data_IF_663697158533
#
_entry.id   IF_663697158533
#
_cell.length_a   1.000
_cell.length_b   1.000
_cell.length_c   1.000
_cell.angle_alpha   90.00
_cell.angle_beta   90.00
_cell.angle_gamma   90.00
#
_symmetry.space_group_name_H-M   'P 1'
#
loop_
_entity.id
_entity.type
_entity.pdbx_description
1 polymer ?
#
# COMPACT_ATOMS: atom_id res chain seq x y z
N UNK A 1 25.73 -9.36 8.73
CA UNK A 1 24.20 -9.87 8.99
C UNK A 1 24.69 -11.12 9.82
N UNK A 2 23.93 -11.76 10.68
CA UNK A 2 24.58 -12.89 11.53
C UNK A 2 23.17 -14.18 11.00
N UNK A 3 23.45 -15.29 11.18
CA UNK A 3 23.01 -15.90 10.85
C UNK A 3 21.50 -16.19 11.83
N UNK A 4 21.65 -15.35 12.85
CA UNK A 4 20.09 -14.89 14.13
C UNK A 4 19.27 -14.21 13.63
N UNK A 5 19.90 -13.11 13.34
CA UNK A 5 19.34 -11.74 12.73
C UNK A 5 18.98 -12.21 11.11
N UNK A 6 18.85 -13.40 10.41
CA UNK A 6 18.07 -13.57 9.38
C UNK A 6 17.16 -14.23 9.61
N UNK A 7 17.78 -15.60 10.35
CA UNK A 7 16.44 -16.54 11.16
C UNK A 7 15.54 -15.28 11.76
N UNK A 8 15.66 -14.17 12.54
CA UNK A 8 14.94 -13.10 13.25
C UNK A 8 14.05 -12.17 12.07
N UNK A 9 14.50 -12.15 11.09
CA UNK A 9 13.88 -11.33 9.78
C UNK A 9 12.54 -12.59 9.31
N UNK A 10 13.14 -13.50 9.26
CA UNK A 10 12.90 -14.74 8.27
C UNK A 10 11.01 -15.16 9.36
N UNK A 11 11.47 -15.06 10.56
CA UNK A 11 10.55 -15.36 11.59
C UNK A 11 9.09 -14.40 11.35
N UNK A 12 9.48 -12.84 11.47
CA UNK A 12 9.07 -11.60 11.40
C UNK A 12 8.30 -11.82 10.06
N UNK A 13 8.52 -12.15 8.78
CA UNK A 13 8.22 -12.24 7.62
C UNK A 13 6.82 -13.17 7.67
N UNK A 14 7.22 -14.45 8.14
CA UNK A 14 6.60 -15.58 8.15
C UNK A 14 5.19 -14.69 9.30
N UNK A 15 5.26 -14.51 10.22
CA UNK A 15 4.37 -13.48 11.36
C UNK A 15 3.80 -12.57 10.23
N UNK A 16 4.22 -11.35 9.85
CA UNK A 16 3.16 -10.93 8.92
C UNK A 16 2.54 -10.89 7.81
N UNK A 17 2.86 -12.13 7.00
CA UNK A 17 2.33 -13.11 5.98
C UNK A 17 0.80 -13.82 6.61
N UNK A 18 0.66 -14.32 7.59
CA UNK A 18 0.15 -14.96 8.73
C UNK A 18 -0.94 -13.75 8.73
N UNK A 19 -0.11 -12.48 9.13
CA UNK A 19 -1.47 -11.35 9.44
C UNK A 19 -2.13 -11.10 8.10
N UNK A 20 -1.63 -10.91 6.98
CA UNK A 20 -1.80 -10.60 5.78
C UNK A 20 -3.07 -11.41 5.48
N UNK A 21 -2.75 -12.50 5.90
CA UNK A 21 -3.80 -14.34 4.89
C UNK A 21 -5.21 -13.74 6.14
N UNK A 22 -4.96 -13.82 7.24
CA UNK A 22 -6.04 -13.30 8.10
C UNK A 22 -6.73 -11.78 7.94
N UNK A 23 -5.91 -11.13 8.03
CA UNK A 23 -7.07 -9.73 7.32
C UNK A 23 -7.44 -10.01 6.67
N UNK A 24 -7.38 -10.12 5.02
CA UNK A 24 -7.76 -11.15 3.82
C UNK A 24 -8.85 -11.64 4.13
N UNK A 25 -9.00 -12.51 5.06
CA UNK A 25 -10.08 -13.27 5.24
C UNK A 25 -11.26 -12.61 6.50
N UNK A 26 -11.03 -12.25 6.93
CA UNK A 26 -11.90 -12.00 8.24
C UNK A 26 -11.87 -10.28 8.67
N UNK A 27 -10.98 -9.45 7.94
CA UNK A 27 -10.55 -8.12 8.34
C UNK A 27 -9.97 -8.25 9.97
N UNK A 28 -9.33 -6.58 10.01
CA UNK A 28 -8.52 -6.39 10.97
C UNK A 28 -8.71 -7.09 12.53
N UNK A 29 -9.76 -7.23 12.99
CA UNK A 29 -9.91 -8.34 13.89
C UNK A 29 -10.06 -9.50 13.99
N UNK A 30 -9.80 -10.36 12.66
CA UNK A 30 -8.84 -11.65 13.17
C UNK A 30 -7.92 -12.32 13.22
N UNK A 31 -7.02 -11.10 13.06
CA UNK A 31 -5.60 -11.51 13.56
C UNK A 31 -5.30 -11.55 15.07
N UNK A 32 -5.87 -11.58 15.99
CA UNK A 32 -5.53 -11.60 17.06
C UNK A 32 -3.95 -12.78 17.21
N UNK A 33 -2.86 -12.79 18.02
CA UNK A 33 -1.84 -12.68 18.38
C UNK A 33 -1.82 -14.66 18.70
N UNK A 34 -2.78 -15.56 19.28
CA UNK A 34 -2.72 -16.76 19.10
C UNK A 34 -3.02 -17.10 17.13
N UNK A 35 -4.10 -16.64 16.96
CA UNK A 35 -4.54 -16.79 15.18
C UNK A 35 -3.28 -16.78 14.33
N UNK A 36 -2.55 -15.48 14.87
CA UNK A 36 -1.18 -15.55 13.81
C UNK A 36 -0.26 -16.56 13.93
N UNK A 37 -0.30 -16.77 15.76
CA UNK A 37 0.96 -17.88 16.07
C UNK A 37 0.56 -19.25 15.53
N UNK A 38 -0.85 -19.61 15.37
CA UNK A 38 -1.22 -20.38 14.80
C UNK A 38 -0.85 -20.72 12.80
N UNK A 39 -1.33 -19.66 12.53
CA UNK A 39 -0.96 -19.43 10.66
C UNK A 39 0.24 -19.64 10.35
N UNK A 40 1.20 -18.75 11.41
CA UNK A 40 2.62 -18.80 11.03
C UNK A 40 3.64 -19.72 11.41
N UNK A 41 3.19 -20.69 12.03
CA UNK A 41 3.74 -21.56 12.65
C UNK A 41 4.91 -21.18 13.78
N UNK A 42 4.70 -19.92 14.35
CA UNK A 42 5.69 -19.89 15.17
C UNK A 42 5.45 -19.24 16.51
N UNK A 43 5.15 -19.82 17.81
CA UNK A 43 5.22 -20.12 18.63
C UNK A 43 4.38 -18.84 19.19
N UNK A 44 3.59 -18.35 20.41
CA UNK A 44 2.56 -17.14 20.48
C UNK A 44 3.99 -16.39 21.61
N UNK A 45 4.49 -17.36 22.18
CA UNK A 45 5.44 -16.19 23.08
C UNK A 45 6.38 -15.50 21.98
N UNK A 46 6.75 -16.18 21.14
CA UNK A 46 7.88 -15.36 19.94
C UNK A 46 7.18 -14.44 19.40
N UNK A 47 5.71 -14.37 18.68
CA UNK A 47 4.85 -13.83 18.21
C UNK A 47 4.88 -12.12 19.51
N UNK A 48 4.15 -12.53 20.52
CA UNK A 48 4.32 -11.80 21.46
C UNK A 48 5.76 -10.77 21.91
N UNK A 49 6.68 -11.53 21.77
CA UNK A 49 8.05 -10.74 22.05
C UNK A 49 8.54 -10.19 20.70
N UNK A 50 7.80 -10.43 19.50
CA UNK A 50 8.34 -9.59 18.36
C UNK A 50 7.51 -8.48 17.79
N UNK A 51 6.34 -8.28 18.41
CA UNK A 51 4.93 -7.50 17.82
C UNK A 51 4.43 -7.05 19.00
N UNK A 52 4.33 -7.79 20.59
CA UNK A 52 3.69 -7.23 21.61
C UNK A 52 2.34 -7.22 21.68
N UNK A 53 1.28 -6.57 20.69
CA UNK A 53 -0.05 -6.83 20.69
C UNK A 53 -0.58 -6.86 19.60
N UNK A 54 -2.24 -7.38 19.78
CA UNK A 54 -2.85 -6.92 18.34
C UNK A 54 -2.34 -5.32 16.96
N UNK A 55 -2.37 -4.60 18.09
CA UNK A 55 -2.04 -3.39 17.09
C UNK A 55 -0.49 -3.32 16.53
N UNK A 56 0.25 -3.61 17.52
CA UNK A 56 1.60 -3.83 16.91
C UNK A 56 2.13 -4.76 15.61
N UNK A 57 1.30 -5.95 15.46
CA UNK A 57 0.77 -6.91 14.14
C UNK A 57 0.10 -6.12 13.08
N UNK A 58 -0.69 -4.98 13.72
CA UNK A 58 -1.09 -4.15 12.49
C UNK A 58 -0.48 -3.08 11.80
N UNK A 59 0.66 -2.53 12.85
CA UNK A 59 1.83 -1.88 12.49
C UNK A 59 2.42 -2.34 11.37
N UNK A 60 3.31 -3.63 11.59
CA UNK A 60 4.33 -3.80 11.26
C UNK A 60 3.39 -4.70 9.88
N UNK A 61 2.28 -4.95 9.88
CA UNK A 61 1.86 -5.25 8.62
C UNK A 61 1.51 -4.02 7.49
N UNK A 62 0.85 -2.82 7.99
CA UNK A 62 1.00 -1.44 7.54
C UNK A 62 2.45 -0.90 6.61
N UNK A 63 3.38 -0.97 7.48
CA UNK A 63 4.71 -0.87 7.30
C UNK A 63 5.36 -1.91 6.08
N UNK A 64 5.00 -3.04 6.39
CA UNK A 64 5.60 -4.25 4.95
C UNK A 64 4.74 -3.51 3.93
N UNK A 65 3.18 -2.99 4.13
CA UNK A 65 2.55 -2.58 2.75
C UNK A 65 3.13 -1.59 2.20
N UNK A 66 3.29 -0.49 2.82
CA UNK A 66 4.33 0.60 2.65
C UNK A 66 5.61 0.19 2.17
N UNK A 67 6.76 -0.88 2.74
CA UNK A 67 7.82 -1.22 2.33
C UNK A 67 7.72 -2.09 0.72
N UNK A 68 6.30 -2.79 0.21
CA UNK A 68 5.86 -3.07 -0.84
C UNK A 68 6.21 -2.60 -2.01
N UNK A 69 5.33 -1.54 -1.38
CA UNK A 69 4.82 -0.09 -2.11
C UNK A 69 6.32 0.92 -2.63
N UNK A 70 7.21 0.91 -1.68
CA UNK A 70 8.80 1.72 -1.83
C UNK A 70 9.44 0.41 -2.61
N UNK A 71 9.41 -0.91 -2.71
CA UNK A 71 10.08 -1.75 -3.68
C UNK A 71 9.89 -1.30 -4.98
N UNK A 72 8.43 -1.21 -5.04
CA UNK A 72 7.87 -1.18 -6.46
C UNK A 72 8.31 0.45 -6.82
N UNK A 73 8.26 1.22 -6.25
CA UNK A 73 8.30 2.96 -6.67
C UNK A 73 9.99 3.04 -7.10
N UNK A 74 10.67 2.33 -6.42
CA UNK A 74 11.99 1.95 -6.64
C UNK A 74 12.72 1.58 -8.02
N UNK A 75 11.62 0.72 -8.54
CA UNK A 75 11.82 -0.07 -9.72
C UNK A 75 11.00 0.93 -10.77
N UNK A 76 10.11 1.38 -10.53
CA UNK A 76 9.47 2.20 -11.25
C UNK A 76 9.98 3.66 -11.56
N UNK A 77 11.18 4.10 -11.27
CA UNK A 77 11.55 5.78 -10.80
C UNK A 77 12.70 5.63 -12.19
N UNK A 78 12.48 6.19 -13.44
CA UNK A 78 13.80 6.58 -13.93
C UNK A 78 14.91 7.34 -13.56
N UNK A 79 16.50 7.16 -13.69
CA UNK A 79 17.28 7.95 -13.24
C UNK A 79 16.97 9.38 -12.74
N UNK A 80 17.58 10.09 -11.64
CA UNK A 80 17.44 11.07 -11.55
C UNK A 80 18.27 11.93 -12.39
N UNK A 81 17.66 13.08 -12.87
CA UNK A 81 18.14 13.88 -13.83
C UNK A 81 18.06 14.39 -15.48
N UNK A 82 17.32 13.03 -15.51
CA UNK A 82 16.94 12.96 -16.93
C UNK A 82 15.62 13.68 -17.45
N UNK A 83 16.16 14.27 -18.24
CA UNK A 83 14.85 15.44 -18.92
C UNK A 83 13.83 14.40 -19.39
N UNK A 84 12.35 14.34 -19.11
CA UNK A 84 11.45 13.80 -19.96
C UNK A 84 10.69 14.36 -20.58
N UNK A 85 10.27 14.15 -22.08
CA UNK A 85 9.28 13.98 -22.63
C UNK A 85 7.54 14.51 -22.44
N UNK A 86 6.72 14.75 -22.69
CA UNK A 86 5.47 14.59 -22.82
C UNK A 86 5.49 13.18 -22.47
N UNK A 87 5.71 11.71 -23.61
CA UNK A 87 5.61 10.03 -23.44
C UNK A 87 6.14 9.79 -21.87
N UNK A 88 7.57 10.50 -21.56
CA UNK A 88 8.47 10.01 -19.86
C UNK A 88 7.99 10.39 -19.29
N UNK A 89 7.25 12.13 -19.45
CA UNK A 89 6.38 12.16 -18.21
C UNK A 89 4.98 11.50 -17.78
N UNK A 90 4.39 11.02 -18.68
CA UNK A 90 3.07 10.29 -19.13
C UNK A 90 3.42 8.97 -18.02
N UNK A 91 4.80 8.37 -18.30
CA UNK A 91 4.97 7.10 -17.99
C UNK A 91 5.57 6.85 -16.88
N UNK A 92 5.94 8.08 -16.28
CA UNK A 92 6.52 8.42 -15.05
C UNK A 92 5.20 7.76 -13.85
N UNK A 93 4.09 8.99 -14.25
CA UNK A 93 2.90 8.95 -13.00
C UNK A 93 2.35 7.77 -13.21
N UNK A 94 2.40 7.29 -14.81
CA UNK A 94 1.36 5.50 -14.61
C UNK A 94 2.59 5.12 -13.63
N UNK A 95 3.67 5.04 -13.79
CA UNK A 95 4.75 3.84 -13.22
C UNK A 95 4.30 4.00 -11.49
N UNK A 96 4.50 4.82 -10.59
CA UNK A 96 4.02 5.23 -9.47
C UNK A 96 2.75 4.79 -9.21
N UNK A 97 1.56 5.33 -10.27
CA UNK A 97 0.22 4.77 -10.07
C UNK A 97 0.34 3.08 -9.88
N UNK A 98 0.70 2.48 -10.87
CA UNK A 98 1.12 1.19 -10.82
C UNK A 98 1.62 0.35 -9.34
N UNK A 99 3.02 1.24 -8.83
CA UNK A 99 3.12 0.85 -7.93
C UNK A 99 2.72 0.89 -6.75
N UNK A 100 1.47 2.33 -6.61
CA UNK A 100 0.49 2.42 -5.51
C UNK A 100 -0.65 1.42 -5.26
N UNK A 101 -0.94 1.29 -6.30
CA UNK A 101 -2.18 0.06 -6.87
C UNK A 101 -1.36 -1.04 -7.46
N UNK A 102 -1.31 -1.98 -7.30
CA UNK A 102 -0.59 -2.84 -7.73
C UNK A 102 -1.74 -3.59 -8.16
N UNK A 103 -2.58 -3.79 -9.44
CA UNK A 103 -4.00 -4.32 -9.74
C UNK A 103 -4.02 -5.91 -10.77
N UNK A 104 -2.78 -5.97 -10.71
CA UNK A 104 -1.95 -7.47 -11.09
C UNK A 104 -1.49 -8.62 -10.08
N UNK A 105 -2.04 -8.02 -8.58
CA UNK A 105 -1.98 -9.35 -7.42
C UNK A 105 -3.14 -9.73 -7.26
N UNK A 106 -3.09 -11.13 -8.09
CA UNK A 106 -4.40 -11.56 -7.56
C UNK A 106 -5.25 -11.95 -6.40
N UNK A 107 -4.96 -11.72 -5.30
CA UNK A 107 -5.34 -12.04 -3.84
C UNK A 107 -5.05 -10.37 -3.25
N UNK A 108 -4.85 -9.41 -3.70
CA UNK A 108 -5.24 -8.15 -3.51
C UNK A 108 -4.60 -7.97 -1.81
N UNK A 109 -3.84 -8.89 -1.40
CA UNK A 109 -3.57 -8.39 0.22
C UNK A 109 -3.58 -7.77 0.24
N UNK A 110 -2.59 -6.51 0.31
CA UNK A 110 -1.83 -5.52 0.55
C UNK A 110 -2.89 -4.36 0.65
N UNK A 111 -3.74 -4.45 -0.78
CA UNK A 111 -4.78 -3.52 -0.84
C UNK A 111 -6.35 -4.01 0.43
N UNK A 112 -6.69 -5.08 0.57
CA UNK A 112 -7.40 -5.32 1.68
C UNK A 112 -6.92 -5.01 3.29
N UNK A 113 -5.73 -5.00 3.15
CA UNK A 113 -5.13 -5.20 4.27
C UNK A 113 -5.01 -3.26 4.90
N UNK A 114 -4.90 -2.74 3.75
CA UNK A 114 -4.71 -0.90 3.26
C UNK A 114 -6.32 -0.38 3.88
N UNK A 115 -7.02 -1.10 3.30
CA UNK A 115 -8.72 -0.67 2.88
C UNK A 115 -9.23 -1.11 4.53
N UNK A 116 -9.05 -2.38 5.11
CA UNK A 116 -9.44 -2.58 6.53
C UNK A 116 -8.91 -1.83 7.63
N UNK A 117 -7.88 -1.68 7.69
CA UNK A 117 -6.65 -0.75 8.46
C UNK A 117 -7.94 0.80 8.79
N UNK A 118 -8.10 1.69 7.67
CA UNK A 118 -8.19 2.80 7.51
C UNK A 118 -9.99 2.12 7.82
N UNK A 119 -10.70 1.62 7.56
CA UNK A 119 -12.13 1.36 7.86
C UNK A 119 -12.31 1.44 8.80
N UNK A 120 -11.18 0.83 10.00
CA UNK A 120 -11.32 0.30 11.88
C UNK A 120 -10.64 1.50 12.54
N UNK A 121 -9.78 2.32 11.58
CA UNK A 121 -9.49 3.89 12.50
C UNK A 121 -10.99 4.40 12.55
N UNK A 122 -11.99 4.35 12.03
CA UNK A 122 -12.89 5.18 12.51
C UNK A 122 -13.58 4.75 13.70
N UNK A 123 -13.71 3.87 14.03
CA UNK A 123 -14.33 3.00 15.12
C UNK A 123 -13.10 2.45 16.29
N UNK A 124 -11.98 2.77 16.05
CA UNK A 124 -10.60 2.56 16.44
C UNK A 124 -10.18 3.31 17.13
N UNK A 125 -9.73 3.94 17.91
CA UNK A 125 -9.01 5.46 17.77
C UNK A 125 -7.49 5.46 17.89
N UNK A 126 -7.02 3.69 17.97
CA UNK A 126 -5.79 3.50 18.15
C UNK A 126 -5.01 3.20 16.86
N UNK A 127 -5.94 3.06 15.38
CA UNK A 127 -5.70 3.01 14.25
C UNK A 127 -5.13 4.67 13.65
N UNK A 128 -6.03 5.76 13.93
CA UNK A 128 -5.66 6.61 13.61
C UNK A 128 -4.40 7.28 13.26
N UNK A 129 -3.58 7.50 14.20
CA UNK A 129 -2.30 7.25 13.93
C UNK A 129 -1.68 6.95 12.39
N UNK A 130 -1.72 5.63 12.96
CA UNK A 130 -1.63 4.85 11.44
C UNK A 130 -2.29 4.92 9.93
N UNK A 131 -3.03 5.43 9.69
CA UNK A 131 -4.08 5.74 9.27
C UNK A 131 -4.09 6.97 8.16
N UNK A 132 -3.56 8.01 9.40
CA UNK A 132 -3.23 9.15 8.94
C UNK A 132 -1.50 9.36 8.31
N UNK A 133 -0.83 8.31 8.86
CA UNK A 133 0.32 8.56 8.58
C UNK A 133 0.27 7.85 6.79
N UNK A 134 0.24 6.77 6.47
CA UNK A 134 -0.84 6.21 4.99
C UNK A 134 -0.99 7.10 4.62
N UNK A 135 -2.23 8.15 4.76
CA UNK A 135 -2.42 9.04 4.16
C UNK A 135 -2.07 10.10 3.19
N UNK A 136 -0.61 10.74 4.76
CA UNK A 136 0.28 11.23 4.11
C UNK A 136 1.52 11.30 3.01
N UNK A 137 2.00 9.62 3.58
CA UNK A 137 2.86 9.05 2.96
C UNK A 137 2.47 8.72 1.20
N UNK A 138 1.47 8.72 1.02
CA UNK A 138 0.88 8.52 -0.15
C UNK A 138 0.76 10.18 -1.01
N UNK A 139 0.14 10.55 -0.07
CA UNK A 139 0.25 12.03 -0.74
C UNK A 139 1.62 12.71 -0.89
N UNK A 140 2.19 12.28 -0.76
CA UNK A 140 4.17 12.72 -0.68
C UNK A 140 4.34 12.45 -1.89
N UNK A 141 4.37 10.66 -1.74
CA UNK A 141 4.41 10.14 -3.22
C UNK A 141 4.10 10.86 -4.64
N UNK A 142 2.45 11.04 -4.67
CA UNK A 142 2.32 11.42 -5.91
C UNK A 142 2.41 12.64 -6.18
N UNK A 143 2.64 13.94 -5.19
CA UNK A 143 3.27 15.28 -4.63
C UNK A 143 4.79 14.73 -6.09
N UNK A 144 5.29 14.41 -5.38
CA UNK A 144 6.53 14.42 -5.71
C UNK A 144 6.93 13.95 -7.20
N UNK A 145 6.19 12.40 -7.44
CA UNK A 145 5.61 12.31 -9.29
C UNK A 145 5.38 13.40 -9.81
N UNK A 146 4.15 13.75 -9.39
CA UNK A 146 3.68 15.43 -10.27
C UNK A 146 5.06 15.92 -10.69
N UNK A 147 5.17 16.81 -9.72
CA UNK A 147 6.69 17.57 -9.21
C UNK A 147 7.51 16.94 -10.90
N UNK A 148 8.08 15.86 -9.99
CA UNK A 148 9.25 15.80 -11.01
C UNK A 148 8.63 15.49 -13.07
N UNK A 149 7.10 14.97 -13.00
CA UNK A 149 6.23 15.26 -14.36
C UNK A 149 6.09 16.88 -14.41
N UNK A 150 6.22 17.59 -13.95
CA UNK A 150 6.22 18.92 -14.32
C UNK A 150 4.46 19.52 -14.12
N UNK A 151 3.95 18.80 -13.75
CA UNK A 151 2.51 18.89 -13.60
C UNK A 151 2.32 20.60 -12.86
N UNK A 152 1.70 21.41 -13.60
CA UNK A 152 1.23 22.49 -12.29
C UNK A 152 0.09 21.96 -11.24
N UNK A 153 0.53 22.85 -10.18
CA UNK A 153 -0.73 22.55 -9.00
C UNK A 153 -0.43 21.39 -8.66
N UNK A 154 1.13 20.83 -8.13
CA UNK A 154 1.04 19.05 -8.12
C UNK A 154 0.12 18.80 -6.72
N UNK A 155 0.57 20.07 -5.58
CA UNK A 155 -0.60 19.26 -4.49
C UNK A 155 -1.71 19.24 -4.49
N UNK A 156 -2.42 20.04 -5.19
CA UNK A 156 -3.90 19.91 -5.63
C UNK A 156 -4.20 18.96 -6.25
N UNK A 157 -3.52 18.50 -7.25
CA UNK A 157 -3.57 17.33 -8.44
C UNK A 157 -2.96 15.74 -7.38
N UNK A 158 -2.40 15.94 -6.33
CA UNK A 158 -1.73 14.92 -5.36
C UNK A 158 -3.41 14.65 -4.83
N UNK A 159 -3.95 15.63 -4.52
CA UNK A 159 -4.75 15.49 -3.62
C UNK A 159 -6.28 14.80 -4.79
N UNK A 160 -6.65 14.84 -5.75
CA UNK A 160 -7.05 14.11 -6.84
C UNK A 160 -6.92 12.98 -7.19
N UNK A 161 -5.31 13.05 -7.57
CA UNK A 161 -4.93 11.49 -7.99
C UNK A 161 -5.15 10.45 -6.66
N UNK A 162 -5.04 10.92 -5.00
CA UNK A 162 -5.25 10.24 -4.15
C UNK A 162 -6.43 9.81 -3.79
N UNK A 163 -7.80 10.95 -4.40
CA UNK A 163 -9.03 10.33 -3.78
C UNK A 163 -9.52 9.62 -4.86
N UNK A 164 -9.03 9.73 -6.51
CA UNK A 164 -9.26 8.16 -7.31
C UNK A 164 -8.33 7.45 -7.08
N UNK A 165 -7.41 7.17 -6.49
CA UNK A 165 -6.52 6.01 -6.45
C UNK A 165 -7.37 5.32 -5.39
N UNK A 166 -7.85 6.31 -3.81
CA UNK A 166 -8.86 5.48 -3.10
C UNK A 166 -10.17 5.12 -3.10
N UNK A 167 -10.79 5.80 -4.48
CA UNK A 167 -12.06 4.82 -4.56
C UNK A 167 -11.99 3.99 -5.39
N UNK A 168 -10.99 4.00 -6.89
CA UNK A 168 -10.25 2.47 -7.24
C UNK A 168 -9.87 1.43 -6.23
N UNK A 169 -9.23 1.49 -5.34
CA UNK A 169 -8.56 0.70 -4.10
C UNK A 169 -9.82 0.16 -3.30
N UNK A 170 -10.79 0.79 -3.12
CA UNK A 170 -11.79 0.59 -2.79
C UNK A 170 -12.60 -0.24 -3.17
N UNK A 171 -13.11 0.02 -4.85
CA UNK A 171 -13.71 -0.79 -5.70
C UNK A 171 -13.45 -2.11 -5.99
N UNK A 172 -11.80 -1.95 -5.86
CA UNK A 172 -11.08 -3.44 -6.11
C UNK A 172 -11.11 -4.27 -4.72
N UNK A 173 -11.22 -4.06 -3.91
CA UNK A 173 -11.43 -4.64 -2.32
C UNK A 173 -13.13 -5.05 -2.00
N UNK A 174 -14.01 -4.02 -2.11
CA UNK A 174 -15.18 -4.28 -1.57
C UNK A 174 -15.55 -4.03 -2.64
N UNK A 175 -16.96 -4.88 -2.78
CA UNK A 175 -17.64 -5.15 -3.91
C UNK A 175 -18.44 -4.19 -4.55
N UNK A 176 -18.73 -3.39 -4.71
CA UNK A 176 -19.60 -2.15 -4.82
C UNK A 176 -18.65 -1.15 -5.76
N UNK A 177 -19.07 -1.56 -7.42
CA UNK A 177 -18.57 -0.88 -8.37
C UNK A 177 -17.58 -2.17 -9.30
N UNK A 178 -16.76 -1.75 -9.78
CA UNK A 178 -15.94 -2.62 -10.76
C UNK A 178 -15.48 -3.13 -9.77
N UNK A 179 -15.15 -4.79 -9.89
CA UNK A 179 -13.77 -5.04 -9.89
C UNK A 179 -12.53 -5.70 -11.09
N UNK A 180 -13.06 -5.32 -12.10
CA UNK A 180 -12.44 -5.43 -13.27
C UNK A 180 -10.63 -4.47 -13.23
N UNK A 181 -9.67 -4.78 -13.21
CA UNK A 181 -8.70 -4.61 -13.21
C UNK A 181 -7.86 -4.03 -14.21
N UNK A 182 -8.29 -4.21 -15.65
CA UNK A 182 -8.69 -3.47 -16.95
C UNK A 182 -9.53 -1.94 -16.79
N UNK A 183 -10.42 -1.93 -16.33
CA UNK A 183 -11.17 -0.60 -16.46
C UNK A 183 -10.38 0.48 -15.10
N UNK A 184 -9.64 -0.44 -14.38
CA UNK A 184 -9.12 0.65 -13.05
C UNK A 184 -7.94 1.32 -14.03
N UNK A 185 -7.15 -0.09 -14.49
CA UNK A 185 -6.05 0.66 -15.39
C UNK A 185 -6.21 1.88 -16.75
N UNK A 186 -7.09 1.46 -16.92
CA UNK A 186 -8.02 2.64 -17.94
C UNK A 186 -7.80 3.71 -17.58
N UNK A 187 -8.75 3.96 -15.94
CA UNK A 187 -9.34 5.00 -15.58
C UNK A 187 -7.63 5.99 -15.30
N UNK A 188 -7.09 5.14 -14.52
CA UNK A 188 -5.70 5.77 -13.97
C UNK A 188 -5.05 6.54 -15.71
N UNK A 189 -4.74 5.31 -16.73
CA UNK A 189 -4.06 5.89 -18.16
C UNK A 189 -5.05 7.21 -18.22
N UNK A 190 -6.10 7.31 -18.50
CA UNK A 190 -7.15 8.86 -18.99
C UNK A 190 -6.69 9.66 -18.08
N UNK A 191 -6.56 9.60 -16.27
CA UNK A 191 -6.58 10.40 -15.86
C UNK A 191 -5.27 11.16 -15.60
N UNK A 192 -4.10 10.69 -15.91
CA UNK A 192 -2.71 10.54 -16.32
C UNK A 192 -2.75 11.32 -17.67
N UNK A 193 -3.53 11.08 -18.51
CA UNK A 193 -3.15 11.59 -19.93
C UNK A 193 -3.81 13.55 -20.26
N UNK A 194 -4.58 13.28 -19.00
CA UNK A 194 -5.83 14.90 -18.60
C UNK A 194 -4.29 15.47 -18.10
N UNK A 195 -3.78 15.33 -17.19
CA UNK A 195 -2.76 16.29 -16.28
C UNK A 195 -1.64 16.12 -16.93
N UNK A 196 -1.23 15.73 -17.78
CA UNK A 196 -0.03 15.72 -18.80
C UNK A 196 -0.48 15.63 -20.48
N UNK A 197 -1.22 16.87 -20.67
CA UNK A 197 -1.78 16.68 -22.41
C UNK A 197 -0.24 16.89 -23.70
N UNK A 198 -0.91 16.41 -24.80
CA UNK A 198 0.16 16.20 -25.60
C UNK A 198 0.88 17.69 -25.99
#
# INVERSE_FOLDING_TARGET
>A
MTARDAATAAAKNRIVDAVFRLVARGGVGAASLRKVADESGINIGSVRHHFGSHEGLMVAAAEEVGARMARRLERAMPPTGSPLDVPGRRALVEAVCHAVLPVADDDRAELIVLAELITAARLRPEFRPLATRMGTDLRAVFREALQAAGVRDAELEAERLTAVVGGLTFELVYPHGSTDASLVAEVLRRHVADLIPA
#
